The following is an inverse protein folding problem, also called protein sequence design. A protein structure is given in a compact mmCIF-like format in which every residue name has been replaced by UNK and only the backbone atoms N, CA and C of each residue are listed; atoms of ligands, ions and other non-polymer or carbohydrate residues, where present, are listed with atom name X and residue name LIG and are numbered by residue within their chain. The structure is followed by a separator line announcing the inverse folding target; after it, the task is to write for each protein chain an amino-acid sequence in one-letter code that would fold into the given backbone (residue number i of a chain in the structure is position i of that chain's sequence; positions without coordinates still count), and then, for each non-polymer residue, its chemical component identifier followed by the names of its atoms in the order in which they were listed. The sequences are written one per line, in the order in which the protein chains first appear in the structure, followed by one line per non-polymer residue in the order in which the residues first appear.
data_IF_706038710329
#
_entry.id   IF_706038710329
#
_cell.length_a   1.000
_cell.length_b   1.000
_cell.length_c   1.000
_cell.angle_alpha   90.00
_cell.angle_beta   90.00
_cell.angle_gamma   90.00
#
_symmetry.space_group_name_H-M   'P 1'
#
loop_
_entity.id
_entity.type
_entity.pdbx_description
1 polymer ?
#
# COMPACT_ATOMS: atom_id res chain seq x y z
N UNK A 1 4.21 12.83 -20.47
CA UNK A 1 3.42 11.38 -20.79
C UNK A 1 3.60 10.89 -22.29
N UNK A 2 3.61 9.74 -22.68
CA UNK A 2 3.49 9.61 -24.14
C UNK A 2 3.02 8.39 -24.76
N UNK A 3 2.55 7.71 -25.43
CA UNK A 3 1.78 6.48 -25.47
C UNK A 3 2.24 6.01 -27.28
N UNK A 4 2.24 4.52 -27.41
CA UNK A 4 3.03 4.16 -28.72
C UNK A 4 2.11 2.66 -28.70
N UNK A 5 1.80 2.09 -29.44
CA UNK A 5 1.43 0.68 -29.86
C UNK A 5 2.01 -0.33 -30.91
N UNK A 6 3.68 0.35 -31.42
CA UNK A 6 4.44 -0.21 -31.91
C UNK A 6 5.82 -0.29 -30.57
N UNK A 7 5.98 -1.59 -30.34
CA UNK A 7 7.03 -2.07 -29.29
C UNK A 7 8.54 -1.22 -29.19
N UNK A 8 8.95 -1.31 -31.39
CA UNK A 8 10.29 -0.75 -31.01
C UNK A 8 10.38 0.84 -31.24
N UNK A 9 8.92 1.41 -31.45
CA UNK A 9 9.46 2.76 -30.93
C UNK A 9 9.23 3.07 -29.54
N UNK A 10 8.41 2.12 -28.65
CA UNK A 10 8.56 2.13 -27.04
C UNK A 10 10.03 1.87 -26.73
N UNK A 11 10.08 0.58 -27.36
CA UNK A 11 11.89 0.09 -26.67
C UNK A 11 12.82 1.82 -26.83
N UNK A 12 12.34 1.98 -27.96
CA UNK A 12 13.50 3.37 -28.43
C UNK A 12 13.21 4.30 -27.61
N UNK A 13 12.40 4.63 -27.09
CA UNK A 13 11.89 5.84 -26.64
C UNK A 13 12.45 5.75 -25.08
N UNK A 14 12.44 4.59 -24.63
CA UNK A 14 12.75 4.17 -23.41
C UNK A 14 14.38 4.13 -22.97
N UNK A 15 14.89 3.81 -24.38
CA UNK A 15 16.73 4.09 -24.33
C UNK A 15 16.75 5.01 -24.39
N UNK A 16 16.21 6.20 -25.31
CA UNK A 16 16.35 7.84 -25.30
C UNK A 16 16.11 7.99 -24.11
N UNK A 17 14.88 8.22 -23.11
CA UNK A 17 15.07 8.36 -22.05
C UNK A 17 16.26 8.47 -20.69
N UNK A 18 16.14 6.95 -20.59
CA UNK A 18 17.35 6.01 -20.33
C UNK A 18 18.88 6.77 -20.21
N UNK A 19 19.27 7.10 -21.45
CA UNK A 19 20.29 7.93 -21.97
C UNK A 19 20.38 9.30 -21.28
N UNK A 20 18.70 9.84 -21.49
CA UNK A 20 19.08 11.38 -21.31
C UNK A 20 18.79 11.69 -19.70
N UNK A 21 18.85 11.01 -18.58
CA UNK A 21 17.97 10.94 -17.69
C UNK A 21 16.47 11.46 -17.91
N UNK A 22 15.71 11.51 -18.31
CA UNK A 22 14.76 12.03 -18.13
C UNK A 22 14.10 11.83 -18.02
N UNK A 23 12.71 12.31 -16.78
CA UNK A 23 11.38 11.44 -16.24
C UNK A 23 10.28 11.30 -16.76
N UNK A 24 10.42 9.96 -17.28
CA UNK A 24 9.22 9.92 -18.49
C UNK A 24 7.95 8.64 -18.11
N UNK A 25 6.76 9.01 -18.14
CA UNK A 25 5.90 7.67 -18.43
C UNK A 25 5.74 7.65 -19.64
N UNK A 26 5.49 6.39 -20.20
CA UNK A 26 5.16 5.90 -21.59
C UNK A 26 4.46 4.63 -21.74
N UNK A 27 3.65 4.97 -22.00
CA UNK A 27 2.90 4.14 -22.05
C UNK A 27 2.30 3.03 -23.39
N UNK A 28 2.45 1.44 -23.34
CA UNK A 28 2.34 0.75 -24.45
C UNK A 28 0.94 0.18 -24.51
N UNK A 29 0.14 0.40 -25.98
CA UNK A 29 -0.95 0.05 -25.89
C UNK A 29 -0.98 -1.55 -26.51
N UNK A 30 -0.80 -2.54 -25.90
CA UNK A 30 -0.73 -3.77 -26.05
C UNK A 30 -0.71 -4.83 -25.00
N UNK A 31 -0.50 -6.21 -25.35
CA UNK A 31 -0.49 -6.91 -23.89
C UNK A 31 1.41 -6.61 -23.19
N UNK A 32 1.13 -6.54 -22.28
CA UNK A 32 2.02 -6.68 -21.05
C UNK A 32 3.15 -7.46 -20.89
N UNK A 33 2.59 -9.18 -21.44
CA UNK A 33 3.47 -10.27 -21.65
C UNK A 33 4.57 -10.12 -22.99
N UNK A 34 3.31 -9.39 -24.32
CA UNK A 34 4.31 -9.15 -25.29
C UNK A 34 5.69 -8.47 -24.88
N UNK A 35 5.48 -7.40 -24.37
CA UNK A 35 6.62 -6.31 -23.74
C UNK A 35 7.68 -7.30 -22.62
N UNK A 36 7.19 -7.77 -22.01
CA UNK A 36 7.91 -8.82 -21.13
C UNK A 36 8.99 -9.48 -21.64
N UNK A 37 8.12 -10.40 -22.36
CA UNK A 37 9.02 -11.52 -23.33
C UNK A 37 9.87 -10.46 -24.13
N UNK A 38 9.69 -9.13 -24.92
CA UNK A 38 10.47 -8.41 -25.68
C UNK A 38 11.78 -8.34 -24.93
N UNK A 39 11.89 -7.81 -24.04
CA UNK A 39 12.52 -7.33 -22.84
C UNK A 39 13.36 -7.97 -22.46
N UNK A 40 13.10 -9.54 -22.46
CA UNK A 40 13.77 -10.36 -21.83
C UNK A 40 14.90 -11.25 -23.23
N UNK A 41 14.48 -11.30 -24.38
CA UNK A 41 14.76 -11.40 -25.43
C UNK A 41 15.81 -10.48 -26.11
N UNK A 42 15.35 -9.15 -25.91
CA UNK A 42 16.62 -8.24 -26.26
C UNK A 42 17.77 -7.81 -25.12
N UNK A 43 17.60 -8.13 -24.26
CA UNK A 43 18.06 -8.14 -23.03
C UNK A 43 18.37 -6.39 -22.63
N UNK A 44 17.16 -6.06 -22.64
CA UNK A 44 17.27 -4.82 -22.38
C UNK A 44 17.17 -4.56 -20.77
N UNK A 45 18.08 -3.46 -20.17
CA UNK A 45 18.22 -3.49 -18.40
C UNK A 45 16.69 -3.07 -18.23
N UNK A 46 15.94 -3.81 -16.93
CA UNK A 46 15.54 -3.29 -16.23
C UNK A 46 15.62 -2.87 -14.81
N UNK A 47 15.46 -2.23 -14.18
CA UNK A 47 15.99 -2.02 -12.77
C UNK A 47 14.77 -2.55 -11.71
N UNK A 48 13.65 -2.33 -12.32
CA UNK A 48 12.17 -2.51 -11.16
C UNK A 48 11.54 -3.30 -12.38
N UNK A 49 10.30 -3.76 -11.67
CA UNK A 49 9.71 -4.57 -12.05
C UNK A 49 8.18 -4.93 -11.34
N UNK A 50 6.96 -4.55 -11.53
CA UNK A 50 5.74 -4.96 -11.06
C UNK A 50 4.88 -5.29 -11.80
N UNK A 51 3.58 -6.19 -11.28
CA UNK A 51 2.42 -6.09 -12.50
C UNK A 51 1.23 -5.79 -11.71
N UNK A 52 0.11 -4.63 -12.00
CA UNK A 52 -0.89 -4.05 -11.28
C UNK A 52 -2.00 -4.64 -12.40
N UNK A 53 -2.11 -5.75 -13.20
CA UNK A 53 -3.66 -6.40 -13.51
C UNK A 53 -4.46 -6.89 -12.83
N UNK A 54 -5.80 -7.00 -13.09
CA UNK A 54 -7.02 -7.57 -12.11
C UNK A 54 -7.15 -8.91 -11.97
N UNK A 55 -5.94 -9.91 -11.58
CA UNK A 55 -5.85 -11.09 -10.94
C UNK A 55 -6.44 -11.47 -9.97
N UNK A 56 -7.28 -10.28 -8.97
CA UNK A 56 -8.29 -10.71 -8.22
C UNK A 56 -9.53 -11.36 -8.55
N UNK A 57 -9.92 -10.88 -10.24
CA UNK A 57 -10.99 -11.29 -10.85
C UNK A 57 -10.14 -12.00 -12.49
N UNK A 58 -9.63 -12.83 -12.15
CA UNK A 58 -8.26 -13.15 -13.80
C UNK A 58 -9.92 -13.65 -14.60
N UNK A 59 -10.73 -14.63 -14.64
CA UNK A 59 -11.66 -15.21 -15.78
C UNK A 59 -12.73 -13.93 -15.63
N UNK A 60 -13.13 -13.07 -15.32
CA UNK A 60 -13.91 -11.87 -15.72
C UNK A 60 -13.64 -10.31 -16.41
N UNK A 61 -12.57 -10.66 -17.56
CA UNK A 61 -11.99 -9.56 -17.84
C UNK A 61 -10.96 -8.99 -16.82
N UNK A 62 -10.19 -9.03 -15.76
CA UNK A 62 -9.64 -9.08 -14.94
C UNK A 62 -8.01 -8.69 -15.47
N UNK A 63 -7.73 -10.08 -16.20
CA UNK A 63 -6.70 -10.39 -16.78
C UNK A 63 -6.86 -10.61 -18.54
N UNK A 64 -6.08 -10.21 -19.20
CA UNK A 64 -6.65 -10.69 -20.81
C UNK A 64 -5.41 -11.13 -21.27
N UNK A 65 -5.48 -12.81 -21.83
CA UNK A 65 -4.59 -13.48 -22.24
C UNK A 65 -3.78 -12.93 -23.54
N UNK A 66 -2.34 -13.07 -23.72
CA UNK A 66 -1.62 -12.83 -25.17
C UNK A 66 -1.70 -13.52 -26.00
N UNK A 67 -1.88 -13.10 -27.03
CA UNK A 67 -2.18 -13.68 -28.44
C UNK A 67 -3.69 -13.68 -29.09
N UNK A 68 -4.91 -12.93 -28.15
CA UNK A 68 -5.70 -12.61 -28.47
C UNK A 68 -5.90 -10.99 -27.91
N UNK A 69 -6.96 -10.61 -28.97
CA UNK A 69 -7.18 -9.40 -29.09
C UNK A 69 -8.12 -9.30 -27.64
N UNK A 70 -8.73 -7.75 -27.40
CA UNK A 70 -9.59 -7.95 -26.65
C UNK A 70 -10.87 -8.22 -27.12
N UNK A 71 -11.39 -7.88 -28.26
CA UNK A 71 -12.34 -8.26 -28.94
C UNK A 71 -12.84 -9.86 -28.84
N UNK A 72 -11.44 -10.82 -29.02
CA UNK A 72 -11.59 -12.17 -29.09
C UNK A 72 -11.66 -12.37 -27.97
N UNK A 73 -10.51 -12.09 -26.74
CA UNK A 73 -11.37 -12.45 -25.24
C UNK A 73 -12.83 -11.98 -25.07
N UNK A 74 -13.07 -11.05 -25.46
CA UNK A 74 -14.65 -10.83 -24.22
C UNK A 74 -15.87 -11.72 -25.39
N UNK A 75 -15.18 -12.31 -26.58
CA UNK A 75 -16.62 -13.24 -27.12
C UNK A 75 -16.01 -14.52 -26.31
N UNK A 76 -14.41 -15.20 -26.23
CA UNK A 76 -14.09 -16.15 -25.74
C UNK A 76 -14.71 -16.60 -24.16
N UNK A 77 -14.48 -15.94 -23.78
CA UNK A 77 -14.97 -15.01 -21.81
C UNK A 77 -16.28 -15.36 -21.88
N UNK A 78 -17.41 -15.39 -22.81
CA UNK A 78 -18.51 -15.88 -23.06
C UNK A 78 -18.99 -17.37 -23.42
N UNK A 79 -18.02 -17.64 -24.48
CA UNK A 79 -18.37 -18.48 -25.58
C UNK A 79 -17.99 -19.58 -25.04
N UNK A 80 -16.82 -19.47 -24.87
CA UNK A 80 -15.90 -20.88 -24.31
C UNK A 80 -15.10 -20.26 -22.57
N UNK A 81 -15.67 -20.79 -21.99
CA UNK A 81 -14.99 -19.88 -20.60
C UNK A 81 -14.07 -20.48 -19.98
N UNK A 82 -14.15 -22.22 -20.18
CA UNK A 82 -12.93 -23.22 -19.76
C UNK A 82 -11.42 -22.82 -20.87
N UNK A 83 -11.96 -22.61 -21.82
CA UNK A 83 -10.83 -22.36 -23.21
C UNK A 83 -10.25 -20.77 -22.60
N UNK A 84 -11.03 -19.88 -22.09
CA UNK A 84 -10.28 -18.50 -21.35
C UNK A 84 -9.52 -18.94 -20.20
N UNK A 85 -9.93 -19.76 -19.47
CA UNK A 85 -9.06 -20.08 -18.28
C UNK A 85 -7.56 -20.67 -19.06
N UNK A 86 -7.96 -21.40 -20.05
CA UNK A 86 -6.70 -22.20 -20.19
C UNK A 86 -5.85 -21.27 -20.90
N UNK A 87 -6.20 -20.37 -21.86
CA UNK A 87 -5.64 -19.21 -22.41
C UNK A 87 -5.01 -18.15 -21.01
N UNK A 88 -5.71 -17.80 -20.20
CA UNK A 88 -5.27 -16.80 -19.07
C UNK A 88 -3.96 -17.69 -18.31
N UNK A 89 -4.64 -19.00 -18.37
CA UNK A 89 -2.82 -19.45 -17.40
C UNK A 89 -1.98 -20.16 -18.54
N UNK A 90 -1.90 -19.75 -19.71
CA UNK A 90 -0.80 -20.30 -20.35
C UNK A 90 -0.31 -18.57 -20.36
N UNK A 91 -1.01 -17.72 -20.58
CA UNK A 91 -0.23 -16.28 -20.75
C UNK A 91 0.68 -15.79 -19.27
N UNK A 92 0.16 -16.32 -18.53
CA UNK A 92 0.45 -16.31 -16.59
C UNK A 92 1.74 -17.01 -16.91
N UNK A 93 2.09 -18.05 -17.44
CA UNK A 93 3.30 -19.02 -17.73
C UNK A 93 4.01 -18.26 -18.39
N UNK A 94 3.86 -17.45 -19.54
CA UNK A 94 4.82 -17.08 -20.44
C UNK A 94 4.83 -15.72 -19.90
N UNK A 95 4.21 -14.86 -19.27
CA UNK A 95 4.67 -13.75 -18.39
C UNK A 95 5.93 -13.88 -17.63
N UNK A 96 5.58 -14.97 -16.51
CA UNK A 96 6.50 -15.45 -15.37
C UNK A 96 8.04 -16.03 -15.78
N UNK A 97 7.94 -16.47 -16.90
CA UNK A 97 9.39 -17.08 -17.72
C UNK A 97 9.85 -15.97 -18.14
N UNK A 98 9.14 -14.72 -18.67
CA UNK A 98 10.08 -13.43 -19.03
C UNK A 98 10.66 -12.90 -18.07
N UNK A 99 9.51 -12.69 -16.94
CA UNK A 99 10.11 -11.84 -15.45
C UNK A 99 11.40 -12.42 -15.11
N UNK A 100 11.18 -13.95 -15.04
CA UNK A 100 12.65 -15.11 -14.46
C UNK A 100 13.44 -14.61 -15.39
N UNK A 101 13.55 -14.18 -16.47
CA UNK A 101 14.45 -14.09 -17.34
C UNK A 101 15.39 -12.73 -17.03
N UNK A 102 14.53 -11.92 -16.89
CA UNK A 102 14.58 -10.29 -16.42
C UNK A 102 15.55 -10.11 -15.53
N UNK A 103 14.85 -11.08 -14.42
CA UNK A 103 14.79 -10.82 -12.52
C UNK A 103 16.23 -11.52 -12.44
N UNK A 104 16.57 -12.55 -13.14
CA UNK A 104 18.00 -13.29 -13.59
C UNK A 104 19.27 -12.69 -13.76
N UNK A 105 19.13 -11.12 -14.54
CA UNK A 105 19.55 -10.11 -15.17
C UNK A 105 19.83 -8.90 -14.13
N UNK A 106 19.05 -8.83 -12.64
CA UNK A 106 19.09 -8.32 -11.72
C UNK A 106 18.08 -7.16 -11.71
N UNK A 107 16.82 -7.68 -12.33
CA UNK A 107 16.15 -6.64 -12.14
C UNK A 107 15.29 -7.05 -10.58
N UNK A 108 14.84 -6.24 -9.88
CA UNK A 108 13.75 -6.25 -8.59
C UNK A 108 12.55 -6.74 -9.50
N UNK A 109 11.98 -7.71 -9.22
CA UNK A 109 10.70 -7.93 -9.22
C UNK A 109 9.65 -8.30 -7.96
N UNK A 110 8.26 -7.03 -7.86
CA UNK A 110 7.87 -7.62 -6.69
C UNK A 110 6.41 -7.73 -7.24
N UNK A 111 5.04 -8.40 -6.54
CA UNK A 111 4.18 -8.48 -6.32
C UNK A 111 2.98 -6.88 -5.91
N UNK A 112 2.21 -6.47 -6.89
CA UNK A 112 1.67 -5.05 -6.39
C UNK A 112 0.45 -5.52 -5.60
N UNK A 113 -0.08 -6.88 -4.76
CA UNK A 113 -1.07 -6.95 -4.10
C UNK A 113 -2.07 -7.49 -4.89
N UNK A 114 -1.96 -7.95 -6.07
CA UNK A 114 -3.04 -8.01 -7.42
C UNK A 114 -3.66 -9.56 -7.23
N UNK A 115 -2.72 -10.50 -6.50
CA UNK A 115 -3.04 -12.04 -6.76
C UNK A 115 -2.07 -12.27 -7.83
N UNK A 116 -1.10 -11.46 -8.44
CA UNK A 116 -0.36 -11.81 -9.26
C UNK A 116 0.35 -13.64 -9.02
N UNK A 117 1.34 -13.40 -8.12
CA UNK A 117 2.20 -14.37 -7.68
C UNK A 117 0.98 -15.98 -7.59
N UNK A 118 0.00 -15.38 -6.87
CA UNK A 118 -0.86 -16.45 -6.70
C UNK A 118 -1.76 -17.32 -7.78
N UNK A 119 -2.02 -16.27 -8.65
CA UNK A 119 -2.91 -16.59 -10.06
C UNK A 119 -2.01 -17.58 -11.19
N UNK A 120 -0.28 -17.03 -11.02
CA UNK A 120 0.60 -17.68 -11.85
C UNK A 120 1.04 -19.04 -11.34
N UNK A 121 1.07 -19.19 -9.79
CA UNK A 121 0.53 -20.30 -8.76
C UNK A 121 0.41 -21.57 -9.13
N UNK A 122 -1.21 -20.71 -9.11
CA UNK A 122 -2.65 -21.51 -9.41
C UNK A 122 -2.02 -22.23 -11.01
N UNK A 123 -1.80 -21.16 -11.97
CA UNK A 123 -1.79 -21.55 -13.52
C UNK A 123 0.07 -22.41 -13.84
N UNK A 124 0.67 -23.21 -12.91
CA UNK A 124 1.45 -23.86 -12.49
C UNK A 124 2.66 -23.13 -13.62
N UNK A 125 3.26 -22.04 -13.48
CA UNK A 125 4.08 -20.70 -13.79
C UNK A 125 5.28 -21.44 -12.85
N UNK A 126 6.55 -21.54 -13.80
CA UNK A 126 7.73 -22.60 -13.32
C UNK A 126 8.58 -21.23 -12.45
N UNK A 127 9.10 -21.46 -11.56
CA UNK A 127 9.89 -20.69 -10.52
C UNK A 127 9.45 -19.76 -10.04
N UNK A 128 7.74 -19.61 -9.72
CA UNK A 128 7.38 -18.92 -8.79
C UNK A 128 7.44 -18.99 -7.70
N UNK A 129 7.40 -20.19 -7.26
CA UNK A 129 7.67 -20.75 -5.52
C UNK A 129 8.90 -21.59 -5.55
N UNK A 130 9.27 -21.31 -3.82
CA UNK A 130 10.16 -22.03 -4.07
C UNK A 130 10.34 -23.13 -3.49
N UNK A 131 11.04 -24.06 -2.89
CA UNK A 131 10.89 -25.39 -2.17
C UNK A 131 9.97 -25.44 -0.98
N UNK A 132 10.06 -24.42 -0.15
CA UNK A 132 9.05 -24.26 1.10
C UNK A 132 7.76 -23.70 0.90
N UNK A 133 7.71 -23.68 -0.32
CA UNK A 133 6.35 -23.30 -0.52
C UNK A 133 5.94 -21.40 -0.63
N UNK A 134 6.79 -20.76 -0.41
CA UNK A 134 7.17 -19.51 -0.89
C UNK A 134 7.26 -18.91 -1.68
N UNK A 135 6.37 -18.22 -2.23
CA UNK A 135 7.06 -17.43 -3.25
C UNK A 135 8.24 -16.85 -3.77
N UNK A 136 8.84 -16.81 -5.23
CA UNK A 136 9.53 -16.69 -5.25
C UNK A 136 10.34 -14.86 -5.41
N UNK A 137 9.01 -14.27 -5.48
CA UNK A 137 9.47 -12.79 -5.73
C UNK A 137 8.35 -12.43 -4.18
N UNK A 138 9.07 -11.39 -3.36
CA UNK A 138 8.13 -10.80 -2.51
C UNK A 138 7.04 -9.78 -2.88
N UNK A 139 5.84 -9.46 -2.14
CA UNK A 139 4.98 -8.68 -2.28
C UNK A 139 5.89 -7.52 -2.18
N UNK A 140 5.18 -6.18 -2.42
CA UNK A 140 5.60 -5.02 -2.24
C UNK A 140 5.57 -4.24 -0.72
N UNK A 141 4.47 -5.08 -0.08
CA UNK A 141 4.29 -5.29 1.34
C UNK A 141 5.24 -5.62 2.02
N UNK A 142 5.81 -6.80 1.61
CA UNK A 142 6.86 -7.65 2.07
C UNK A 142 8.12 -6.61 2.19
N UNK A 143 8.59 -6.14 1.25
CA UNK A 143 9.45 -5.41 1.06
C UNK A 143 9.73 -3.99 0.87
N UNK A 144 8.26 -3.49 0.70
CA UNK A 144 8.59 -1.62 0.99
C UNK A 144 7.49 -1.43 2.54
N UNK A 145 6.43 -1.98 2.06
CA UNK A 145 5.31 -1.36 2.75
C UNK A 145 5.14 -1.30 4.44
N UNK A 146 5.35 -2.78 4.53
CA UNK A 146 5.63 -3.14 5.64
C UNK A 146 6.82 -3.03 6.27
N UNK A 147 8.25 -3.00 5.77
CA UNK A 147 9.68 -2.40 6.85
C UNK A 147 9.71 -1.08 6.22
N UNK A 148 9.01 -0.43 5.60
CA UNK A 148 9.49 1.13 5.53
C UNK A 148 8.03 2.07 5.98
N UNK A 149 7.04 1.76 5.70
CA UNK A 149 6.24 2.10 6.19
C UNK A 149 5.02 2.15 7.70
N UNK A 150 4.55 1.07 6.87
CA UNK A 150 3.22 0.23 7.97
C UNK A 150 4.09 -0.08 9.57
N UNK A 151 5.22 -0.89 9.88
CA UNK A 151 6.19 -1.16 11.07
C UNK A 151 6.34 0.24 11.54
N UNK A 152 6.55 1.16 10.92
CA UNK A 152 6.60 2.64 11.43
C UNK A 152 5.59 3.48 11.74
N UNK A 153 4.31 2.75 11.22
CA UNK A 153 2.80 3.75 11.48
C UNK A 153 2.56 4.58 10.52
N UNK A 154 3.62 4.48 9.20
CA UNK A 154 3.04 5.42 7.93
C UNK A 154 2.39 4.53 7.25
N UNK A 155 1.05 5.22 6.87
CA UNK A 155 -0.34 4.72 5.95
C UNK A 155 -0.93 6.00 5.26
N UNK A 156 -2.01 5.65 4.49
CA UNK A 156 -2.69 6.55 4.12
C UNK A 156 -3.40 7.62 4.90
N UNK A 157 -3.10 9.12 4.73
CA UNK A 157 -3.91 9.97 5.31
C UNK A 157 -4.75 10.64 4.59
N UNK A 158 -6.04 10.74 4.27
CA UNK A 158 -6.81 11.60 3.43
C UNK A 158 -7.53 12.34 4.39
N UNK A 159 -7.72 13.57 3.31
CA UNK A 159 -8.99 14.68 3.78
C UNK A 159 -9.70 15.42 2.60
N UNK A 160 -11.14 15.73 3.63
CA UNK A 160 -12.01 16.40 2.06
C UNK A 160 -12.53 17.74 3.07
N UNK A 161 -12.11 18.77 2.03
CA UNK A 161 -12.50 20.09 2.52
C UNK A 161 -14.02 20.30 2.40
N UNK A 162 -14.81 20.43 3.14
CA UNK A 162 -16.41 20.00 2.84
C UNK A 162 -17.13 21.38 2.06
N UNK A 163 -15.65 22.77 2.15
CA UNK A 163 -16.54 24.00 1.42
C UNK A 163 -16.39 23.41 0.32
N UNK A 164 -15.74 22.32 -0.43
CA UNK A 164 -15.34 22.10 -1.95
C UNK A 164 -14.65 23.40 -2.91
N UNK A 165 -13.70 24.58 -1.64
CA UNK A 165 -13.57 25.37 -2.27
C UNK A 165 -11.53 24.96 -2.28
N UNK A 166 -11.14 24.98 -3.59
CA UNK A 166 -9.59 25.53 -3.95
C UNK A 166 -8.51 25.89 -3.06
N UNK A 167 -9.33 27.05 -2.42
CA UNK A 167 -8.19 28.07 -1.06
C UNK A 167 -7.91 27.04 0.18
N UNK A 168 -9.47 26.39 0.39
CA UNK A 168 -9.70 25.72 1.52
C UNK A 168 -8.30 24.36 1.33
N UNK A 169 -8.46 23.53 -0.14
CA UNK A 169 -7.38 22.57 -0.18
C UNK A 169 -5.83 23.20 0.10
N UNK A 170 -5.86 24.17 -0.70
CA UNK A 170 -4.17 24.88 -0.86
C UNK A 170 -3.71 25.38 0.52
N UNK A 171 -4.65 25.96 1.30
CA UNK A 171 -4.60 25.95 3.02
C UNK A 171 -4.23 24.94 3.70
N UNK A 172 -5.06 23.51 3.40
CA UNK A 172 -4.87 22.39 4.08
C UNK A 172 -3.67 21.44 3.74
N UNK A 173 -3.37 21.62 2.67
CA UNK A 173 -1.57 21.41 1.88
C UNK A 173 -0.91 22.21 1.96
N UNK A 174 -0.93 23.40 2.37
CA UNK A 174 0.46 24.45 3.04
C UNK A 174 0.52 23.79 4.52
N UNK A 175 -0.20 23.74 5.12
CA UNK A 175 -0.49 23.31 6.56
C UNK A 175 0.46 21.77 7.09
N UNK A 176 -0.15 20.74 6.39
CA UNK A 176 0.00 19.62 6.14
C UNK A 176 1.72 19.53 5.75
N UNK A 177 2.03 20.55 4.80
CA UNK A 177 3.44 20.74 4.27
C UNK A 177 4.33 21.32 5.37
N UNK A 178 3.84 22.09 6.08
CA UNK A 178 4.66 22.68 7.34
C UNK A 178 4.58 21.74 8.51
N UNK A 179 3.61 20.91 9.03
CA UNK A 179 3.47 20.34 9.83
C UNK A 179 4.78 19.13 9.88
N UNK A 180 4.64 18.53 8.40
CA UNK A 180 5.95 17.28 7.78
C UNK A 180 7.31 18.14 8.14
N UNK A 181 7.31 18.95 7.47
CA UNK A 181 8.70 19.92 7.60
C UNK A 181 9.32 19.61 9.04
N UNK A 182 8.26 20.37 9.78
CA UNK A 182 8.63 20.52 10.98
C UNK A 182 9.36 18.90 12.10
N UNK A 183 8.04 18.15 11.27
CA UNK A 183 8.18 16.46 12.08
C UNK A 183 9.21 16.35 11.82
N UNK A 184 9.67 16.37 10.57
CA UNK A 184 10.88 15.62 9.81
C UNK A 184 12.06 15.87 10.02
N UNK A 185 12.24 17.61 11.17
CA UNK A 185 14.04 18.41 11.82
C UNK A 185 13.50 17.46 12.98
N UNK A 186 12.88 17.03 13.86
CA UNK A 186 12.84 16.06 14.92
C UNK A 186 12.49 14.71 15.23
N UNK A 187 12.22 14.20 13.88
CA UNK A 187 12.64 12.55 13.82
C UNK A 187 13.64 11.87 13.77
N UNK A 188 13.38 10.68 13.68
CA UNK A 188 15.09 9.93 13.79
C UNK A 188 15.27 9.44 12.55
N UNK A 189 16.27 8.82 11.90
CA UNK A 189 16.74 8.42 10.88
C UNK A 189 15.77 7.70 10.13
N UNK A 190 14.99 6.33 10.98
CA UNK A 190 14.02 5.28 10.60
C UNK A 190 13.08 6.29 9.73
N UNK A 191 12.29 7.27 10.00
CA UNK A 191 10.60 7.95 10.29
C UNK A 191 11.35 9.03 9.24
N UNK A 192 12.55 10.05 9.16
CA UNK A 192 12.64 10.66 8.59
C UNK A 192 12.37 11.08 6.93
N UNK A 193 12.89 9.76 6.50
CA UNK A 193 13.08 9.47 4.69
C UNK A 193 11.44 9.74 4.69
N UNK A 194 10.71 8.96 5.25
CA UNK A 194 9.11 8.91 4.62
C UNK A 194 8.50 10.24 4.82
N UNK A 195 8.95 10.60 5.95
CA UNK A 195 8.31 12.32 6.19
C UNK A 195 8.80 13.27 4.91
N UNK A 196 9.83 13.34 4.63
CA UNK A 196 10.65 13.68 3.29
C UNK A 196 10.04 13.50 2.03
N UNK A 197 9.73 12.35 1.83
CA UNK A 197 8.91 11.96 0.85
C UNK A 197 7.42 12.73 0.49
N UNK A 198 7.03 12.28 1.45
CA UNK A 198 5.21 12.93 1.70
C UNK A 198 5.37 14.69 1.71
N UNK A 199 6.71 15.05 1.93
CA UNK A 199 6.41 16.68 1.70
C UNK A 199 6.98 17.03 0.38
N UNK A 200 7.77 16.00 -0.17
CA UNK A 200 7.90 16.66 -1.33
C UNK A 200 6.66 16.33 -2.27
N UNK A 201 5.99 15.22 -2.18
CA UNK A 201 4.63 14.94 -2.70
C UNK A 201 3.64 16.07 -2.27
N UNK A 202 3.39 16.48 -1.17
CA UNK A 202 2.22 17.10 -0.85
C UNK A 202 2.90 18.87 -1.37
N UNK A 203 3.81 18.93 -1.70
CA UNK A 203 4.16 20.28 -2.38
C UNK A 203 4.61 20.40 -3.81
N UNK A 204 4.13 19.45 -4.58
CA UNK A 204 3.95 19.12 -6.32
C UNK A 204 2.66 18.93 -6.04
N UNK A 205 1.98 18.08 -5.57
CA UNK A 205 0.80 17.87 -5.62
C UNK A 205 -0.41 18.70 -6.23
N UNK A 206 -0.51 19.67 -5.94
CA UNK A 206 -1.37 20.59 -6.77
C UNK A 206 -0.88 20.65 -8.09
N UNK A 207 0.36 20.85 -8.93
CA UNK A 207 0.49 21.37 -10.31
C UNK A 207 0.48 19.84 -11.26
N UNK A 208 -0.01 18.72 -10.12
CA UNK A 208 -0.18 17.47 -10.70
C UNK A 208 -1.60 17.50 -11.21
N UNK A 209 -2.50 18.06 -10.78
CA UNK A 209 -4.15 18.31 -11.23
C UNK A 209 -4.69 17.01 -10.96
N UNK A 210 -4.51 16.28 -9.86
CA UNK A 210 -4.91 14.79 -9.37
C UNK A 210 -6.57 15.09 -8.83
N UNK A 211 -6.95 16.15 -8.33
CA UNK A 211 -8.40 16.44 -7.65
C UNK A 211 -9.80 15.98 -8.40
N UNK A 212 -10.63 15.36 -8.49
CA UNK A 212 -11.64 14.88 -9.07
C UNK A 212 -12.64 14.78 -8.08
N UNK A 213 -14.01 15.34 -8.45
CA UNK A 213 -14.86 15.59 -7.54
C UNK A 213 -14.76 16.31 -6.29
N UNK A 214 -14.75 15.65 -5.27
CA UNK A 214 -14.50 16.56 -4.37
C UNK A 214 -12.95 17.05 -3.90
N UNK A 215 -12.93 18.07 -3.35
CA UNK A 215 -11.13 18.93 -2.96
C UNK A 215 -10.74 17.95 -1.42
N UNK A 216 -10.08 17.07 -2.45
CA UNK A 216 -9.36 15.74 -1.30
C UNK A 216 -7.84 15.92 -1.69
N UNK A 217 -7.16 15.37 -0.31
CA UNK A 217 -5.64 15.16 -0.98
C UNK A 217 -5.34 13.79 -0.15
N UNK A 218 -4.26 13.12 0.01
CA UNK A 218 -3.72 12.24 0.66
C UNK A 218 -2.25 12.40 1.00
N UNK A 219 -1.72 12.02 1.80
CA UNK A 219 -0.11 11.36 1.80
C UNK A 219 -0.25 10.51 3.14
N UNK A 220 1.12 10.10 3.29
CA UNK A 220 1.39 9.53 4.58
C UNK A 220 1.88 9.93 5.25
N UNK A 221 1.59 9.48 6.86
CA UNK A 221 1.72 10.21 8.03
C UNK A 221 1.95 9.46 9.31
N UNK A 222 2.63 9.24 9.65
CA UNK A 222 2.98 7.97 11.22
C UNK A 222 2.26 8.82 11.98
N UNK A 223 2.21 8.04 13.08
CA UNK A 223 1.44 8.24 14.61
C UNK A 223 1.19 9.79 15.26
N UNK A 224 2.71 10.54 14.97
CA UNK A 224 2.79 11.89 15.71
C UNK A 224 2.22 12.50 14.47
N UNK A 225 2.37 12.62 13.44
CA UNK A 225 2.19 13.52 11.83
C UNK A 225 0.34 13.45 11.61
N UNK A 226 -0.15 12.24 11.49
CA UNK A 226 -1.78 12.06 11.75
C UNK A 226 -2.02 12.77 12.63
N UNK A 227 -1.55 13.46 14.50
CA UNK A 227 -2.57 13.46 15.35
C UNK A 227 -1.99 15.31 14.80
N UNK A 228 -0.52 15.44 14.48
CA UNK A 228 -0.73 17.07 14.11
C UNK A 228 -0.72 17.52 13.36
N UNK A 229 -1.11 17.28 12.05
CA UNK A 229 -1.93 17.78 11.35
C UNK A 229 -3.25 17.60 11.29
N UNK A 230 -4.11 16.32 12.03
CA UNK A 230 -5.32 16.72 12.59
C UNK A 230 -5.66 17.85 13.14
N UNK A 231 -4.92 18.49 14.23
CA UNK A 231 -5.18 19.55 15.60
C UNK A 231 -4.57 20.55 14.71
N UNK A 232 -3.76 20.86 13.69
CA UNK A 232 -3.47 22.06 12.85
C UNK A 232 -5.19 22.50 12.10
N UNK A 233 -4.89 21.36 11.49
CA UNK A 233 -6.49 21.80 10.39
C UNK A 233 -7.59 21.86 11.43
N UNK A 234 -8.47 22.00 12.43
CA UNK A 234 -9.02 21.73 13.09
C UNK A 234 -8.85 23.56 13.78
N UNK A 235 -7.82 23.69 14.10
CA UNK A 235 -7.36 24.74 14.84
C UNK A 235 -7.80 25.72 13.62
N UNK A 236 -7.27 25.75 12.39
CA UNK A 236 -7.17 26.40 11.29
C UNK A 236 -8.64 26.74 10.79
N UNK A 237 -9.66 25.43 10.69
CA UNK A 237 -11.32 25.39 11.09
C UNK A 237 -11.52 26.96 12.10
N UNK A 238 -10.95 26.55 13.07
CA UNK A 238 -12.09 27.05 14.46
C UNK A 238 -11.64 29.04 14.57
N UNK A 239 -10.50 29.22 13.62
CA UNK A 239 -9.97 30.51 13.25
C UNK A 239 -10.32 30.95 11.49
N UNK A 240 -10.74 30.26 10.93
CA UNK A 240 -11.49 30.65 9.99
C UNK A 240 -10.54 30.75 8.57
N UNK A 241 -9.17 30.30 8.49
CA UNK A 241 -7.96 29.91 8.11
C UNK A 241 -8.44 28.64 6.80
N UNK A 242 -9.31 27.63 7.22
CA UNK A 242 -10.00 26.80 6.15
C UNK A 242 -11.78 27.44 6.43
N UNK A 243 -12.62 27.91 5.23
CA UNK A 243 -13.45 28.50 5.69
C UNK A 243 -14.88 27.50 6.03
N UNK A 244 -14.56 25.75 6.01
CA UNK A 244 -15.33 25.23 6.67
C UNK A 244 -14.83 23.57 7.15
N UNK A 245 -15.86 22.71 7.16
CA UNK A 245 -15.06 21.99 8.27
C UNK A 245 -14.62 21.17 7.37
N UNK A 246 -13.09 20.11 7.86
CA UNK A 246 -12.37 19.13 7.28
C UNK A 246 -12.81 17.63 7.95
N UNK A 247 -13.04 16.65 6.47
CA UNK A 247 -13.70 15.27 7.29
C UNK A 247 -11.95 14.76 6.83
N UNK A 248 -11.13 14.05 7.99
CA UNK A 248 -10.14 12.92 7.89
C UNK A 248 -11.34 11.68 7.29
N UNK A 249 -9.99 11.07 6.76
CA UNK A 249 -10.31 9.09 6.16
C UNK A 249 -8.40 8.51 6.06
N UNK A 250 -9.34 7.48 5.73
CA UNK A 250 -7.42 6.71 5.30
C UNK A 250 -8.57 5.83 4.39
N UNK A 251 -7.90 5.08 3.11
CA UNK A 251 -8.29 3.89 2.67
C UNK A 251 -8.02 2.62 4.19
N UNK A 252 -7.96 1.35 3.65
CA UNK A 252 -8.37 0.23 4.25
C UNK A 252 -7.08 -0.46 4.27
N UNK A 253 -5.97 0.07 3.32
CA UNK A 253 -4.58 -0.56 3.07
C UNK A 253 -3.63 0.51 4.17
N UNK A 254 -4.01 0.10 5.41
CA UNK A 254 -3.23 1.23 6.37
C UNK A 254 -2.78 0.21 7.23
N UNK A 255 -1.48 0.34 8.56
CA UNK A 255 -0.86 0.13 9.51
C UNK A 255 -1.72 -0.78 10.39
N UNK A 256 -3.02 -0.67 10.73
CA UNK A 256 -3.91 -1.36 11.20
C UNK A 256 -4.94 -1.85 10.52
N UNK A 257 -5.78 -0.96 9.75
CA UNK A 257 -7.24 -1.38 9.61
C UNK A 257 -7.28 -2.64 8.71
N UNK A 258 -6.12 -3.55 8.19
CA UNK A 258 -6.35 -4.90 7.41
C UNK A 258 -5.84 -5.61 8.37
N UNK A 259 -6.34 -6.78 8.16
CA UNK A 259 -5.46 -8.31 8.01
C UNK A 259 -5.84 -9.10 6.81
N UNK A 260 -4.75 -8.78 6.07
CA UNK A 260 -4.53 -9.57 5.22
C UNK A 260 -3.09 -10.38 4.30
N UNK A 261 -3.30 -11.69 4.19
CA UNK A 261 -1.75 -12.33 4.93
C UNK A 261 -1.36 -12.27 3.50
N UNK A 262 -1.78 -11.98 2.42
CA UNK A 262 -1.12 -11.90 0.87
C UNK A 262 -1.06 -10.62 0.49
N UNK A 263 -1.22 -9.21 1.44
CA UNK A 263 -0.67 -7.51 1.28
C UNK A 263 -0.93 -7.24 3.06
N UNK A 264 -0.91 -6.79 3.07
CA UNK A 264 -0.96 -5.97 4.25
C UNK A 264 -0.61 -6.70 5.55
N UNK A 265 -0.81 -7.84 5.81
CA UNK A 265 -0.02 -8.43 7.24
C UNK A 265 0.80 -9.63 6.41
N UNK A 266 1.17 -9.61 5.02
CA UNK A 266 2.25 -10.41 4.30
C UNK A 266 3.66 -10.67 5.11
N UNK A 267 3.75 -9.45 5.41
CA UNK A 267 5.13 -9.19 6.20
C UNK A 267 5.25 -9.52 7.76
N UNK A 268 4.15 -10.51 7.93
CA UNK A 268 3.63 -11.00 9.70
C UNK A 268 4.27 -12.37 9.47
N UNK A 269 5.26 -12.78 10.32
CA UNK A 269 5.99 -14.02 9.87
C UNK A 269 5.52 -15.27 11.43
N UNK A 270 5.02 -14.38 12.44
CA UNK A 270 4.36 -15.29 13.69
C UNK A 270 3.78 -16.11 13.74
N UNK A 271 3.04 -16.52 12.09
CA UNK A 271 1.90 -17.33 11.99
C UNK A 271 0.31 -16.50 12.03
N UNK A 272 0.43 -15.56 12.72
CA UNK A 272 -0.90 -14.25 12.80
C UNK A 272 -1.23 -13.97 11.75
N UNK A 273 -0.81 -13.74 10.57
CA UNK A 273 -1.02 -13.25 9.71
C UNK A 273 -2.54 -13.68 9.11
N UNK A 274 -2.80 -14.60 9.15
CA UNK A 274 -4.16 -15.33 8.89
C UNK A 274 -5.41 -15.37 9.43
N UNK A 275 -5.53 -14.58 11.14
CA UNK A 275 -5.94 -13.86 11.89
C UNK A 275 -6.75 -12.66 11.39
N UNK A 276 -8.11 -12.12 12.02
CA UNK A 276 -8.41 -11.08 11.97
C UNK A 276 -8.44 -10.06 13.01
N UNK A 277 -8.01 -10.15 14.24
CA UNK A 277 -8.46 -9.44 15.39
C UNK A 277 -8.05 -8.22 15.37
N UNK A 278 -6.61 -7.75 14.37
CA UNK A 278 -6.28 -6.21 14.32
C UNK A 278 -7.65 -5.46 13.97
N UNK A 279 -7.84 -6.15 12.52
CA UNK A 279 -9.09 -5.21 12.04
C UNK A 279 -10.02 -4.90 12.76
N UNK A 280 -10.49 -5.66 13.36
CA UNK A 280 -11.78 -6.14 14.37
C UNK A 280 -11.58 -5.32 15.43
N UNK A 281 -10.58 -5.02 16.25
CA UNK A 281 -9.94 -4.43 16.75
C UNK A 281 -10.02 -3.44 16.88
N UNK A 282 -9.66 -2.97 15.86
CA UNK A 282 -9.31 -1.32 15.47
C UNK A 282 -10.52 -0.43 14.99
N UNK A 283 -11.43 -1.18 14.28
CA UNK A 283 -12.58 -0.59 14.18
C UNK A 283 -13.80 -0.07 15.63
N UNK A 284 -13.68 -1.52 16.39
CA UNK A 284 -14.31 -1.63 17.31
C UNK A 284 -13.62 -0.31 18.55
N UNK A 285 -12.11 0.12 18.35
CA UNK A 285 -11.55 0.68 19.03
C UNK A 285 -11.64 2.04 18.66
N UNK A 286 -11.80 2.41 17.32
CA UNK A 286 -11.56 3.98 16.76
C UNK A 286 -13.51 4.43 17.15
N UNK A 287 -14.45 3.50 17.28
CA UNK A 287 -15.98 3.67 17.42
C UNK A 287 -15.76 4.58 18.59
N UNK A 288 -15.25 4.16 19.67
CA UNK A 288 -15.90 4.61 21.08
C UNK A 288 -14.54 5.64 21.68
N UNK A 289 -13.72 5.74 20.50
CA UNK A 289 -12.56 6.82 20.40
C UNK A 289 -12.98 8.33 19.83
N UNK A 290 -14.03 8.37 19.02
CA UNK A 290 -14.70 9.60 18.45
C UNK A 290 -14.56 9.58 17.49
N UNK A 291 -14.39 8.68 16.43
CA UNK A 291 -14.61 8.40 14.67
C UNK A 291 -15.99 8.90 14.56
N UNK A 292 -16.47 9.90 13.66
CA UNK A 292 -17.31 10.18 13.01
C UNK A 292 -18.49 9.14 12.14
N UNK A 293 -17.84 7.99 11.77
CA UNK A 293 -18.12 6.81 11.68
C UNK A 293 -17.07 5.88 11.46
N UNK A 294 -17.42 4.59 11.30
CA UNK A 294 -16.46 3.33 11.02
C UNK A 294 -17.22 2.52 10.10
N UNK A 295 -15.85 1.24 9.30
CA UNK A 295 -16.56 0.23 8.50
C UNK A 295 -15.51 -0.81 8.74
N UNK A 296 -16.52 -1.76 8.59
CA UNK A 296 -15.75 -3.44 8.65
C UNK A 296 -16.36 -4.24 7.51
N UNK A 297 -15.15 -4.44 6.42
CA UNK A 297 -15.57 -4.94 5.33
C UNK A 297 -14.93 -6.05 4.93
N UNK A 298 -15.15 -6.99 4.53
CA UNK A 298 -14.93 -8.61 3.92
C UNK A 298 -14.55 -8.21 2.48
N UNK A 299 -13.29 -8.37 2.10
CA UNK A 299 -12.80 -8.72 0.37
C UNK A 299 -12.09 -7.42 -0.18
N UNK A 300 -11.60 -6.40 0.82
CA UNK A 300 -10.93 -4.82 0.14
C UNK A 300 -9.69 -5.20 -0.20
N UNK A 301 -9.47 -5.38 -1.45
CA UNK A 301 -7.95 -5.57 -1.88
C UNK A 301 -8.03 -6.89 -3.31
N UNK A 302 -7.70 -7.79 -2.32
CA UNK A 302 -7.20 -9.42 -2.40
C UNK A 302 -8.16 -9.92 -3.01
N UNK A 303 -9.34 -9.62 -2.55
CA UNK A 303 -11.06 -10.36 -3.21
C UNK A 303 -11.61 -10.94 -1.79
N UNK A 304 -12.51 -11.66 -1.84
CA UNK A 304 -13.74 -11.92 -1.07
C UNK A 304 -13.60 -12.98 -0.41
N UNK A 305 -13.74 -13.18 1.23
CA UNK A 305 -12.59 -14.17 1.90
C UNK A 305 -11.47 -13.92 2.08
N UNK A 306 -10.81 -13.20 1.68
CA UNK A 306 -9.18 -13.24 1.75
C UNK A 306 -8.46 -12.19 2.53
N UNK A 307 -9.69 -10.98 3.07
CA UNK A 307 -8.92 -9.98 3.71
C UNK A 307 -10.24 -9.59 4.38
N UNK A 308 -9.82 -9.26 6.27
CA UNK A 308 -10.56 -8.11 6.91
C UNK A 308 -9.93 -6.51 6.82
N UNK A 309 -10.76 -6.09 6.61
CA UNK A 309 -10.69 -4.64 6.27
C UNK A 309 -11.53 -3.22 6.74
N UNK A 310 -10.45 -2.72 7.63
CA UNK A 310 -11.81 -1.53 8.43
C UNK A 310 -11.42 -0.09 8.08
N UNK A 311 -11.79 1.15 8.04
CA UNK A 311 -11.55 2.32 8.28
C UNK A 311 -12.37 3.18 8.92
N UNK A 312 -12.17 4.23 9.01
CA UNK A 312 -12.91 5.54 9.58
C UNK A 312 -13.27 7.00 8.91
N UNK A 313 -13.91 7.45 9.42
CA UNK A 313 -14.21 9.11 8.72
C UNK A 313 -14.03 9.81 10.10
N UNK A 314 -13.49 10.91 9.93
CA UNK A 314 -13.56 11.83 11.37
C UNK A 314 -13.78 13.23 10.91
N UNK A 315 -14.99 13.60 11.22
CA UNK A 315 -15.10 15.10 10.93
C UNK A 315 -14.42 16.05 11.93
N UNK A 316 -13.41 17.19 11.34
CA UNK A 316 -13.17 17.88 12.26
C UNK A 316 -13.71 19.59 12.03
N UNK A 317 -14.64 20.11 12.82
CA UNK A 317 -15.65 21.22 12.95
C UNK A 317 -14.91 22.43 13.28
N UNK A 318 -13.75 22.70 13.87
CA UNK A 318 -13.05 23.39 14.58
C UNK A 318 -13.13 23.30 16.03
N UNK A 319 -14.47 22.66 16.76
CA UNK A 319 -14.33 22.46 18.30
C UNK A 319 -13.40 21.85 19.20
N UNK A 320 -12.97 22.25 20.20
CA UNK A 320 -12.00 21.51 21.15
C UNK A 320 -12.94 20.17 20.77
N UNK A 321 -14.06 19.99 21.07
CA UNK A 321 -14.69 18.48 20.88
C UNK A 321 -13.80 17.56 19.92
N UNK A 322 -13.46 18.03 18.62
CA UNK A 322 -13.09 17.04 17.72
C UNK A 322 -11.65 17.31 17.64
N UNK A 323 -10.98 18.06 18.36
CA UNK A 323 -9.44 17.54 18.87
C UNK A 323 -9.30 16.99 19.52
N UNK A 324 -9.91 16.81 21.32
CA UNK A 324 -10.17 15.53 21.21
C UNK A 324 -10.39 14.28 20.87
N UNK A 325 -10.94 14.13 20.25
CA UNK A 325 -12.26 12.94 19.43
C UNK A 325 -10.32 12.25 18.54
N UNK A 326 -10.03 13.54 17.54
CA UNK A 326 -8.53 13.20 16.57
C UNK A 326 -7.32 12.78 17.38
N UNK A 327 -7.17 13.50 18.59
CA UNK A 327 -6.16 12.79 19.43
C UNK A 327 -6.53 11.22 19.63
N UNK A 328 -7.79 10.94 20.47
CA UNK A 328 -7.49 9.97 20.97
C UNK A 328 -8.21 8.84 19.69
N UNK A 329 -8.66 9.09 19.10
CA UNK A 329 -8.80 8.04 17.69
C UNK A 329 -7.51 8.13 17.15
N UNK A 330 -7.04 8.68 16.45
CA UNK A 330 -5.72 8.70 15.69
C UNK A 330 -4.90 8.41 16.35
N UNK A 331 -4.88 8.08 17.69
CA UNK A 331 -3.64 7.64 18.60
C UNK A 331 -3.84 5.83 18.65
N UNK A 332 -4.92 5.47 18.34
CA UNK A 332 -5.39 4.29 18.97
C UNK A 332 -5.42 3.59 17.24
N UNK A 333 -6.05 4.47 16.28
CA UNK A 333 -5.82 3.73 14.72
C UNK A 333 -4.32 3.43 14.22
N UNK A 334 -3.68 4.05 15.12
CA UNK A 334 -2.00 3.98 14.45
C UNK A 334 -1.95 2.62 15.72
N UNK A 335 -1.51 3.06 16.83
CA UNK A 335 -0.68 2.41 17.79
C UNK A 335 -1.38 1.03 18.04
N UNK A 336 -2.70 0.24 17.60
CA UNK A 336 -3.22 -0.82 17.39
C UNK A 336 -2.20 -1.55 16.82
N UNK A 337 -2.18 -1.03 15.35
CA UNK A 337 -1.09 -2.05 14.11
C UNK A 337 0.06 -2.60 14.41
N UNK A 338 0.46 -0.95 14.96
CA UNK A 338 2.04 -0.77 15.88
C UNK A 338 2.18 -2.18 17.07
N UNK A 339 1.54 -1.96 17.98
CA UNK A 339 1.50 -2.80 18.95
C UNK A 339 1.47 -4.67 18.60
N UNK A 340 0.38 -4.70 17.54
CA UNK A 340 0.13 -6.25 16.85
C UNK A 340 1.76 -6.52 15.77
N UNK A 341 2.38 -5.32 15.14
CA UNK A 341 3.90 -5.88 13.90
C UNK A 341 4.67 -5.65 14.88
N UNK A 342 4.76 -4.70 16.18
CA UNK A 342 6.00 -5.49 17.18
C UNK A 342 5.70 -6.80 18.10
N UNK A 343 4.58 -7.18 18.28
CA UNK A 343 3.77 -8.09 18.74
C UNK A 343 4.66 -9.29 18.14
N UNK A 344 4.19 -9.10 16.62
CA UNK A 344 4.82 -10.05 16.17
C UNK A 344 5.87 -9.75 15.16
N UNK A 345 7.22 -9.70 16.03
CA UNK A 345 9.01 -9.18 15.97
C UNK A 345 8.99 -8.32 15.06
N UNK A 346 8.30 -7.95 14.43
CA UNK A 346 8.72 -6.49 13.43
C UNK A 346 9.52 -5.14 13.75
N UNK A 347 11.02 -5.54 13.23
CA UNK A 347 11.43 -4.48 14.52
C UNK A 347 11.43 -2.98 14.77
N UNK A 348 11.16 -2.36 13.07
CA UNK A 348 10.40 -1.15 12.79
C UNK A 348 9.41 -0.50 13.65
N UNK A 349 8.35 -1.66 14.28
CA UNK A 349 7.31 -1.79 15.08
C UNK A 349 7.52 -1.96 16.01
N UNK A 350 8.63 -2.82 16.63
CA UNK A 350 9.03 -2.35 17.84
C UNK A 350 9.54 -1.15 18.58
N UNK A 351 10.37 -0.51 17.20
CA UNK A 351 11.18 0.59 17.48
C UNK A 351 9.56 1.67 17.56
N UNK A 352 8.91 1.87 16.57
CA UNK A 352 7.61 2.77 16.73
C UNK A 352 7.06 2.81 18.06
N UNK A 353 6.50 1.71 18.20
CA UNK A 353 5.52 2.28 19.37
C UNK A 353 6.73 1.97 21.00
N UNK A 354 7.73 1.70 20.92
CA UNK A 354 8.32 2.08 21.75
C UNK A 354 8.54 3.43 22.20
N UNK A 355 8.54 4.47 21.13
CA UNK A 355 8.93 6.04 21.14
C UNK A 355 7.63 6.36 21.46
N UNK A 356 6.05 5.50 20.85
CA UNK A 356 5.00 6.09 21.39
C UNK A 356 4.41 6.00 22.80
N UNK A 357 5.53 5.04 23.19
CA UNK A 357 5.08 4.56 24.52
C UNK A 357 5.83 5.62 25.79
N UNK A 358 7.06 6.38 25.36
CA UNK A 358 7.81 7.12 26.10
C UNK A 358 7.29 8.56 25.77
N UNK A 359 6.25 9.26 24.73
CA UNK A 359 5.63 9.92 24.24
C UNK A 359 4.59 9.95 25.08
N UNK A 360 4.07 8.83 24.86
CA UNK A 360 2.45 8.67 25.96
C UNK A 360 2.12 7.63 27.22
N UNK A 361 2.49 8.04 28.25
CA UNK A 361 2.96 7.18 29.65
C UNK A 361 1.19 6.71 29.72
N UNK A 362 0.22 6.86 29.24
CA UNK A 362 -0.85 6.03 29.23
C UNK A 362 -0.62 4.95 28.13
N UNK A 363 -0.07 4.96 27.22
CA UNK A 363 0.09 4.04 26.08
C UNK A 363 1.05 2.72 27.15
N UNK A 364 0.74 1.43 27.12
CA UNK A 364 1.40 0.22 27.57
C UNK A 364 0.88 -0.59 26.64
N UNK A 365 1.76 -1.35 25.83
CA UNK A 365 2.05 -2.27 24.95
C UNK A 365 3.00 -3.50 25.37
N UNK A 366 2.39 -4.68 25.30
CA UNK A 366 3.34 -5.81 25.64
C UNK A 366 4.64 -6.07 24.49
N UNK A 367 5.96 -5.74 25.00
CA UNK A 367 6.83 -5.96 23.83
C UNK A 367 6.92 -7.29 23.85
N UNK A 368 7.48 -8.13 22.57
CA UNK A 368 7.81 -9.23 22.36
C UNK A 368 9.05 -9.89 22.74
N UNK A 369 9.40 -11.08 23.30
CA UNK A 369 10.72 -11.77 24.29
C UNK A 369 11.31 -12.88 22.63
N UNK A 370 12.41 -12.52 22.00
CA UNK A 370 12.21 -13.32 21.20
C UNK A 370 13.61 -14.77 22.19
N UNK A 371 12.86 -15.71 21.56
CA UNK A 371 13.90 -17.19 22.26
C UNK A 371 14.81 -16.71 21.62
N UNK A 372 16.18 -17.62 22.69
CA UNK A 372 17.00 -18.40 21.06
C UNK A 372 17.04 -19.50 20.63
N UNK A 373 17.13 -19.61 19.46
CA UNK A 373 17.30 -20.51 18.26
C UNK A 373 17.40 -22.01 18.84
N UNK A 374 18.47 -22.15 19.28
CA UNK A 374 19.22 -23.15 19.88
C UNK A 374 18.10 -23.91 21.11
N UNK A 375 17.97 -23.02 22.19
CA UNK A 375 16.63 -23.58 22.77
C UNK A 375 15.25 -23.55 22.59
N UNK A 376 15.04 -23.27 20.81
CA UNK A 376 13.64 -23.57 20.38
C UNK A 376 14.28 -25.01 19.68
N UNK A 377 15.19 -25.34 18.69
CA UNK A 377 15.25 -26.05 18.33
C UNK A 377 16.17 -27.71 19.63
N UNK A 378 16.53 -27.27 20.50
CA UNK A 378 16.53 -28.40 21.58
C UNK A 378 15.79 -28.72 22.35
N UNK A 379 14.14 -28.10 22.04
CA UNK A 379 12.94 -28.32 22.27
C UNK A 379 12.25 -29.21 21.66
N UNK A 380 12.51 -28.94 20.10
CA UNK A 380 11.79 -29.49 19.27
C UNK A 380 12.19 -30.94 18.64
N UNK A 381 13.39 -31.22 18.84
CA UNK A 381 14.26 -32.24 19.07
C UNK A 381 14.39 -33.36 19.88
N UNK A 382 13.79 -32.66 20.64
CA UNK A 382 13.04 -33.71 22.13
C UNK A 382 11.67 -34.23 21.98
N UNK A 383 11.23 -34.04 21.25
CA UNK A 383 9.88 -34.59 20.90
C UNK A 383 9.98 -35.97 20.14
#
# INVERSE_FOLDING_TARGET
MESDDDLDRILSRMEKARASGEALSLGYLGNVVDLWERLAAEGTPVDLGSDQTSLHAPYTGGYYPAGLSLDESNRMMTADPDGFREAVGESLRRQVAAINAIAGRGMSFWDYGNAFLLEASRAGAEGILREDGSFAYPSYVEDIMGPVCFDYGFGPFRWVCCSGSDSDLDATDRIAGEVLESTAKESPQETRQQLLDNLLWIRQARENRLVVGSKARILYADHPGRIRIALAFNDAVARGAISGPVVLGRDHHDVSGTDSPYRETANIRDGSSFTADMAVQNVIGDSFRGATWVSLHNGGGVGWGEVVNGGFGLLLDGSPEASRRASSMLSWDVANGLARRAWARNPGAVFAVSRAMESDQAMRVTLPSTADPGVVSAALDGV
#
